data_IF_113959091052
#
_entry.id   IF_113959091052
#
_cell.length_a   1.000
_cell.length_b   1.000
_cell.length_c   1.000
_cell.angle_alpha   90.00
_cell.angle_beta   90.00
_cell.angle_gamma   90.00
#
_symmetry.space_group_name_H-M   'P 1'
#
loop_
_entity.id
_entity.type
_entity.pdbx_description
1 polymer ?
#
# COMPACT_ATOMS: atom_id res chain seq x y z
N UNK A 1 -8.51 7.41 -17.19
CA UNK A 1 -8.78 8.41 -16.22
C UNK A 1 -9.75 8.49 -15.10
N UNK A 2 -9.08 8.33 -13.99
CA UNK A 2 -9.44 7.90 -12.86
C UNK A 2 -9.46 9.02 -12.02
N UNK A 3 -10.19 9.58 -11.89
CA UNK A 3 -10.35 10.95 -10.87
C UNK A 3 -10.32 10.87 -9.35
N UNK A 4 -9.44 10.04 -8.60
CA UNK A 4 -8.98 9.98 -7.18
C UNK A 4 -9.53 11.52 -6.74
N UNK A 5 -10.76 11.63 -6.19
CA UNK A 5 -11.19 12.96 -5.94
C UNK A 5 -10.45 13.30 -4.75
N UNK A 6 -9.67 14.14 -3.96
CA UNK A 6 -9.15 14.90 -2.68
C UNK A 6 -9.87 14.69 -1.97
N UNK A 7 -11.04 13.84 -1.60
CA UNK A 7 -12.37 14.31 -0.12
C UNK A 7 -11.72 14.73 0.72
N UNK A 8 -12.77 16.13 1.05
CA UNK A 8 -12.46 16.69 2.20
C UNK A 8 -13.62 16.03 2.99
N UNK A 9 -13.59 15.14 4.26
CA UNK A 9 -14.62 15.07 4.93
C UNK A 9 -15.04 16.01 5.99
N UNK A 10 -16.13 16.50 5.93
CA UNK A 10 -16.20 17.48 6.81
C UNK A 10 -17.58 16.56 7.74
N UNK A 11 -16.77 16.20 8.84
CA UNK A 11 -17.76 15.54 9.68
C UNK A 11 -18.45 16.36 10.96
N UNK A 12 -19.76 16.45 10.79
CA UNK A 12 -20.37 17.14 12.01
C UNK A 12 -20.01 16.20 13.12
N UNK A 13 -19.49 17.11 14.43
CA UNK A 13 -19.16 16.53 15.42
C UNK A 13 -20.33 16.22 16.43
N UNK A 14 -20.09 15.08 17.01
CA UNK A 14 -21.56 14.52 17.57
C UNK A 14 -21.55 15.37 19.13
N UNK A 15 -23.19 15.52 19.17
CA UNK A 15 -23.35 16.25 20.65
C UNK A 15 -22.49 15.55 21.94
N UNK A 16 -22.49 14.25 21.65
CA UNK A 16 -21.94 13.40 22.93
C UNK A 16 -20.72 13.72 22.96
N UNK A 17 -19.85 14.13 22.16
CA UNK A 17 -18.49 14.46 22.52
C UNK A 17 -17.97 15.69 22.88
N UNK A 18 -19.23 16.63 22.28
CA UNK A 18 -19.19 18.26 22.94
C UNK A 18 -19.85 18.10 24.54
N UNK A 19 -20.47 17.63 24.83
CA UNK A 19 -21.07 17.05 26.48
C UNK A 19 -20.49 16.87 26.95
N UNK A 20 -19.36 15.77 27.22
CA UNK A 20 -18.31 15.18 27.54
C UNK A 20 -17.36 16.32 28.17
N UNK A 21 -16.99 17.05 27.19
CA UNK A 21 -15.67 18.00 26.93
C UNK A 21 -16.25 19.52 27.44
N UNK A 22 -17.99 20.12 27.58
CA UNK A 22 -17.98 20.89 28.86
C UNK A 22 -18.38 21.98 28.02
N UNK A 23 -19.18 21.80 26.50
CA UNK A 23 -18.96 22.30 25.55
C UNK A 23 -20.24 21.96 25.02
N UNK A 24 -21.46 21.57 25.67
CA UNK A 24 -22.72 21.67 26.21
C UNK A 24 -24.05 22.36 25.52
N UNK A 25 -23.42 23.81 24.87
CA UNK A 25 -24.64 24.35 24.09
C UNK A 25 -23.45 25.20 23.00
N UNK A 26 -22.95 24.17 22.45
CA UNK A 26 -22.07 24.44 20.93
C UNK A 26 -22.50 23.61 19.89
N UNK A 27 -22.48 23.96 18.61
CA UNK A 27 -22.46 23.13 17.98
C UNK A 27 -20.94 23.44 17.39
N UNK A 28 -20.40 22.45 17.10
CA UNK A 28 -18.84 22.36 16.63
C UNK A 28 -18.19 21.81 15.37
N UNK A 29 -17.67 21.96 14.16
CA UNK A 29 -17.50 20.79 13.11
C UNK A 29 -16.19 20.63 12.89
N UNK A 30 -15.51 19.65 12.65
CA UNK A 30 -14.35 18.75 12.33
C UNK A 30 -13.78 18.57 10.69
N UNK A 31 -12.60 19.02 10.18
CA UNK A 31 -12.55 18.69 8.93
C UNK A 31 -11.46 18.13 9.39
N UNK A 32 -10.76 16.92 8.79
CA UNK A 32 -9.72 16.42 8.60
C UNK A 32 -9.33 16.53 7.21
N UNK A 33 -8.12 16.87 6.93
CA UNK A 33 -7.41 16.89 5.97
C UNK A 33 -6.09 15.89 5.72
N UNK A 34 -5.99 15.14 4.37
CA UNK A 34 -4.98 14.14 4.46
C UNK A 34 -3.76 15.00 3.87
N UNK A 35 -3.24 15.22 4.66
CA UNK A 35 -1.81 16.53 3.92
C UNK A 35 -1.60 15.66 2.73
N UNK A 36 -0.69 14.68 2.99
CA UNK A 36 -0.04 13.99 1.70
C UNK A 36 -1.20 13.61 0.35
N UNK A 37 -2.47 13.47 0.65
CA UNK A 37 -3.47 13.70 -0.82
C UNK A 37 -3.77 15.05 -1.09
N UNK A 38 -3.23 15.85 -0.57
CA UNK A 38 -3.81 17.21 -1.11
C UNK A 38 -2.19 17.58 -1.71
N UNK A 39 -1.23 17.09 -1.11
CA UNK A 39 0.36 17.95 -1.64
C UNK A 39 0.08 17.06 -3.08
N UNK A 40 -0.05 15.70 -3.17
CA UNK A 40 0.09 14.72 -4.17
C UNK A 40 -0.65 15.63 -5.64
N UNK A 41 -1.85 16.11 -5.34
CA UNK A 41 -3.12 17.44 -6.43
C UNK A 41 -2.13 18.18 -6.30
N UNK A 42 -1.52 18.82 -6.01
CA UNK A 42 -1.37 20.23 -5.31
C UNK A 42 0.26 20.08 -6.11
N UNK A 43 1.04 19.02 -6.02
CA UNK A 43 2.39 19.12 -6.63
C UNK A 43 2.63 18.44 -7.72
N UNK A 44 1.49 17.69 -8.17
CA UNK A 44 1.82 16.43 -9.13
C UNK A 44 2.82 15.49 -8.47
N UNK A 45 2.67 15.35 -7.67
CA UNK A 45 3.33 14.32 -6.89
C UNK A 45 3.01 12.68 -7.46
N UNK A 46 3.49 11.63 -8.14
CA UNK A 46 2.96 10.57 -8.45
C UNK A 46 2.77 9.57 -7.28
N UNK A 47 3.44 9.67 -6.27
CA UNK A 47 3.67 8.63 -5.51
C UNK A 47 3.92 8.82 -3.65
N UNK A 48 2.94 8.17 -3.18
CA UNK A 48 3.42 8.99 -1.63
C UNK A 48 4.62 8.59 -1.12
N UNK A 49 4.96 7.43 -1.58
CA UNK A 49 6.23 6.92 -1.15
C UNK A 49 7.40 8.05 -1.21
N UNK A 50 7.69 8.69 -2.30
CA UNK A 50 8.25 10.04 -1.92
C UNK A 50 8.43 10.87 -1.09
N UNK A 51 7.29 11.06 -0.04
CA UNK A 51 7.56 11.83 1.22
C UNK A 51 8.67 11.49 2.18
N UNK A 52 8.54 9.81 1.97
CA UNK A 52 9.39 9.23 2.69
C UNK A 52 10.99 9.20 2.54
N UNK A 53 11.47 9.07 1.24
CA UNK A 53 12.55 9.44 0.42
C UNK A 53 13.33 10.50 1.03
N UNK A 54 14.11 10.28 1.44
CA UNK A 54 15.88 11.25 1.48
C UNK A 54 16.64 11.74 0.16
N UNK A 55 15.62 11.60 -0.86
CA UNK A 55 16.43 12.05 -2.20
C UNK A 55 16.54 13.54 -2.31
N UNK A 56 17.58 13.88 -2.65
CA UNK A 56 18.11 15.24 -2.80
C UNK A 56 17.32 15.92 -3.59
N UNK A 57 17.41 15.30 -5.01
CA UNK A 57 16.81 15.63 -5.97
C UNK A 57 15.13 16.13 -5.96
N UNK A 58 14.56 15.60 -5.03
CA UNK A 58 13.01 15.65 -4.88
C UNK A 58 13.02 16.63 -4.05
N UNK A 59 14.00 16.37 -2.65
CA UNK A 59 14.14 17.89 -1.17
C UNK A 59 14.32 19.20 -2.26
N UNK A 60 14.85 19.26 -3.27
CA UNK A 60 15.50 20.60 -3.40
C UNK A 60 14.47 21.26 -3.93
N UNK A 61 13.64 20.81 -5.17
CA UNK A 61 12.63 20.88 -5.63
C UNK A 61 11.67 21.78 -5.07
N UNK A 62 11.69 21.54 -3.53
CA UNK A 62 10.33 22.08 -2.40
C UNK A 62 11.27 23.14 -1.35
N UNK A 63 12.58 23.30 -1.70
CA UNK A 63 13.09 24.64 -1.12
C UNK A 63 12.92 25.77 -1.70
N UNK A 64 11.95 26.15 -1.55
CA UNK A 64 11.64 27.81 -2.41
C UNK A 64 11.99 28.50 -0.88
N UNK A 65 12.35 29.57 -2.03
CA UNK A 65 12.44 31.36 -0.72
C UNK A 65 10.86 31.65 -0.02
N UNK A 66 9.72 31.80 -0.64
CA UNK A 66 8.28 32.16 -1.19
C UNK A 66 7.44 30.43 -0.62
N UNK A 67 6.69 30.80 -0.20
CA UNK A 67 5.87 29.22 0.71
C UNK A 67 4.43 29.54 -0.34
N UNK A 68 4.73 30.84 -1.09
CA UNK A 68 3.19 30.67 -2.21
C UNK A 68 3.68 30.23 -3.69
N UNK A 69 4.88 30.34 -3.81
CA UNK A 69 5.71 29.92 -5.32
C UNK A 69 4.81 28.46 -5.57
N UNK A 70 4.14 28.65 -7.04
CA UNK A 70 3.86 27.62 -7.36
C UNK A 70 5.08 26.47 -7.78
N UNK A 71 5.27 25.24 -7.34
CA UNK A 71 5.62 24.70 -7.05
C UNK A 71 5.05 23.39 -8.15
N UNK A 72 5.84 22.47 -8.96
CA UNK A 72 5.21 21.66 -9.81
C UNK A 72 6.68 20.48 -9.88
N UNK A 73 5.92 19.24 -9.52
CA UNK A 73 7.12 18.06 -8.91
C UNK A 73 7.30 18.27 -10.37
N UNK A 74 8.69 18.28 -10.77
CA UNK A 74 9.46 17.21 -11.95
C UNK A 74 9.98 15.56 -11.90
N UNK A 75 9.03 14.69 -12.39
CA UNK A 75 8.85 13.67 -11.75
C UNK A 75 10.97 13.08 -12.36
N UNK A 76 10.99 12.42 -11.32
CA UNK A 76 12.70 12.07 -11.39
C UNK A 76 12.55 11.13 -12.36
N UNK A 77 13.78 10.61 -13.34
CA UNK A 77 13.52 9.73 -14.20
C UNK A 77 13.83 8.49 -13.32
N UNK A 78 12.33 7.70 -13.97
CA UNK A 78 11.48 6.01 -13.68
C UNK A 78 12.61 5.17 -13.34
N UNK A 79 13.27 4.20 -12.95
CA UNK A 79 13.90 3.17 -12.82
C UNK A 79 12.99 2.08 -13.36
N UNK A 80 13.26 1.13 -14.22
CA UNK A 80 12.57 0.35 -14.62
C UNK A 80 11.26 -0.59 -13.49
N UNK A 81 10.36 -1.27 -13.29
CA UNK A 81 9.90 -2.05 -12.56
C UNK A 81 10.28 -3.42 -12.91
N UNK A 82 10.66 -4.20 -11.84
CA UNK A 82 10.55 -5.52 -11.99
C UNK A 82 9.00 -6.16 -11.67
N UNK A 83 8.72 -7.55 -12.56
CA UNK A 83 7.39 -8.02 -11.83
C UNK A 83 7.86 -9.28 -11.69
N UNK A 84 7.38 -9.93 -10.43
CA UNK A 84 6.76 -11.76 -10.46
C UNK A 84 5.51 -11.80 -9.56
N UNK A 85 4.98 -12.82 -10.40
CA UNK A 85 4.23 -13.04 -9.91
C UNK A 85 4.41 -14.63 -8.63
N UNK A 86 3.16 -14.44 -8.09
CA UNK A 86 3.18 -15.81 -6.72
C UNK A 86 1.67 -15.87 -6.62
N UNK A 87 1.92 -17.94 -6.88
CA UNK A 87 0.71 -18.24 -7.00
C UNK A 87 0.71 -19.32 -5.81
N UNK A 88 -0.15 -19.52 -4.62
CA UNK A 88 -0.15 -20.31 -3.63
C UNK A 88 -1.96 -20.70 -3.01
N UNK A 89 -1.86 -22.09 -2.93
CA UNK A 89 -2.73 -22.54 -2.14
C UNK A 89 -3.42 -22.04 -0.78
N UNK A 90 -4.57 -21.50 -0.43
CA UNK A 90 -5.08 -21.10 0.72
C UNK A 90 -5.38 -22.16 1.40
N UNK A 91 -5.05 -22.40 2.88
CA UNK A 91 -5.17 -23.55 3.65
C UNK A 91 -6.96 -23.90 4.12
N UNK A 92 -7.49 -24.52 4.13
CA UNK A 92 -8.59 -25.41 3.79
C UNK A 92 -9.28 -25.41 5.08
N UNK A 93 -10.33 -24.58 5.09
CA UNK A 93 -11.68 -24.07 6.75
C UNK A 93 -11.91 -25.80 7.16
N UNK A 94 -11.55 -26.68 7.04
CA UNK A 94 -11.98 -27.79 7.43
C UNK A 94 -10.79 -28.46 8.40
N UNK A 95 -9.52 -28.03 8.56
CA UNK A 95 -8.54 -28.54 9.43
C UNK A 95 -8.40 -28.31 10.92
N UNK A 96 -9.93 -27.72 11.32
CA UNK A 96 -10.07 -27.72 13.02
C UNK A 96 -9.21 -26.91 13.74
N UNK A 97 -8.42 -25.96 13.19
CA UNK A 97 -7.98 -24.76 13.41
C UNK A 97 -9.20 -23.28 13.18
N UNK A 98 -10.03 -23.13 13.92
CA UNK A 98 -11.14 -22.40 13.59
C UNK A 98 -10.57 -20.87 12.58
N UNK A 99 -11.82 -20.38 12.43
CA UNK A 99 -11.61 -19.28 11.20
C UNK A 99 -10.02 -18.09 10.96
N UNK A 100 -9.22 -18.49 10.47
CA UNK A 100 -8.23 -17.95 10.45
C UNK A 100 -8.41 -18.28 8.84
N UNK A 101 -10.28 -17.14 8.42
CA UNK A 101 -9.55 -17.08 6.90
C UNK A 101 -8.74 -16.16 6.51
N UNK A 102 -8.03 -17.10 5.69
CA UNK A 102 -6.79 -16.00 4.91
C UNK A 102 -7.19 -14.73 4.52
N UNK A 103 -6.62 -13.48 4.78
CA UNK A 103 -7.31 -12.10 4.54
C UNK A 103 -6.40 -11.65 3.63
N UNK A 104 -6.83 -11.44 2.80
CA UNK A 104 -5.98 -10.62 1.52
C UNK A 104 -5.08 -9.64 2.05
N UNK A 105 -5.52 -8.89 3.12
CA UNK A 105 -4.94 -7.92 3.86
C UNK A 105 -3.51 -8.74 4.58
N UNK A 106 -3.67 -9.67 5.45
CA UNK A 106 -2.33 -10.65 6.07
C UNK A 106 -0.80 -10.51 4.72
N UNK A 107 -1.56 -11.09 3.60
CA UNK A 107 -0.75 -10.90 2.82
C UNK A 107 -0.31 -9.86 1.90
N UNK A 108 -0.94 -8.48 2.01
CA UNK A 108 -0.29 -7.39 1.56
C UNK A 108 0.80 -6.85 3.20
N UNK A 109 0.44 -7.46 4.08
CA UNK A 109 1.38 -6.81 5.15
C UNK A 109 2.68 -7.66 5.54
N UNK A 110 2.17 -8.73 5.46
CA UNK A 110 3.62 -9.85 5.31
C UNK A 110 4.35 -9.05 4.03
N UNK A 111 3.45 -8.95 2.77
CA UNK A 111 4.58 -8.70 1.67
C UNK A 111 5.29 -6.99 2.13
N UNK A 112 4.70 -6.20 2.56
CA UNK A 112 5.07 -5.15 3.08
C UNK A 112 6.06 -5.19 4.31
N UNK A 113 5.26 -5.92 5.04
CA UNK A 113 7.05 -6.68 6.23
C UNK A 113 8.21 -6.82 5.38
N UNK A 114 8.47 -8.11 4.40
CA UNK A 114 9.82 -8.72 3.91
C UNK A 114 10.20 -7.90 2.98
N UNK A 115 9.67 -7.29 1.98
CA UNK A 115 9.42 -6.32 0.84
C UNK A 115 9.79 -4.61 1.44
N UNK A 116 9.43 -4.20 2.19
CA UNK A 116 9.13 -2.67 2.77
C UNK A 116 8.90 -1.87 1.09
N UNK A 117 9.94 -1.00 1.50
CA UNK A 117 10.31 0.55 0.47
C UNK A 117 10.12 -0.15 -1.02
N UNK A 118 10.74 -1.30 -1.39
CA UNK A 118 11.02 -1.89 -2.73
C UNK A 118 9.86 -2.13 -3.40
N UNK A 119 8.79 -3.00 -2.72
CA UNK A 119 7.74 -3.49 -3.25
C UNK A 119 6.72 -1.73 -3.89
N UNK A 120 6.35 -1.44 -4.56
CA UNK A 120 5.59 -0.95 -5.21
C UNK A 120 4.20 -0.99 -5.04
N UNK A 121 3.34 -1.85 -5.17
CA UNK A 121 2.17 -2.51 -5.62
C UNK A 121 2.16 -3.87 -6.03
N UNK A 122 1.03 -4.46 -4.85
CA UNK A 122 0.70 -6.13 -4.69
C UNK A 122 -0.55 -5.65 -5.54
N UNK A 123 -0.99 -7.00 -6.24
CA UNK A 123 -2.26 -6.88 -7.12
C UNK A 123 -2.71 -8.28 -6.97
N UNK A 124 -3.84 -8.61 -6.86
CA UNK A 124 -4.50 -10.18 -7.21
C UNK A 124 -4.80 -10.58 -8.67
N UNK A 125 -4.04 -10.80 -9.27
CA UNK A 125 -4.56 -11.21 -10.66
C UNK A 125 -5.45 -11.92 -11.10
N UNK A 126 -4.85 -13.55 -10.32
CA UNK A 126 -6.13 -14.29 -10.28
C UNK A 126 -7.13 -15.55 -9.10
N UNK A 127 -7.85 -16.24 -9.42
CA UNK A 127 -8.34 -16.78 -8.43
C UNK A 127 -9.06 -17.81 -9.29
N UNK A 128 -8.47 -19.37 -8.62
CA UNK A 128 -9.25 -20.16 -9.18
C UNK A 128 -9.14 -21.64 -8.17
N UNK A 129 -10.78 -22.05 -8.34
CA UNK A 129 -10.79 -23.16 -7.44
C UNK A 129 -11.09 -24.39 -7.96
N UNK A 130 -10.22 -25.16 -7.83
CA UNK A 130 -10.53 -26.80 -7.99
C UNK A 130 -11.64 -27.25 -7.74
N UNK A 131 -11.78 -27.96 -9.21
CA UNK A 131 -13.58 -28.72 -9.22
C UNK A 131 -13.79 -29.87 -8.75
N UNK A 132 -12.19 -30.82 -7.95
CA UNK A 132 -12.17 -32.08 -7.68
C UNK A 132 -12.01 -31.75 -5.95
N UNK A 133 -10.68 -30.99 -5.82
CA UNK A 133 -10.66 -30.72 -4.06
C UNK A 133 -11.07 -30.05 -3.67
N UNK A 134 -12.27 -28.68 -4.24
CA UNK A 134 -13.16 -27.39 -3.98
C UNK A 134 -11.61 -26.56 -3.51
N UNK A 135 -10.05 -26.85 -3.26
CA UNK A 135 -9.22 -25.87 -2.86
C UNK A 135 -9.04 -24.68 -3.75
N UNK A 136 -8.89 -23.82 -3.08
CA UNK A 136 -9.02 -22.30 -3.43
C UNK A 136 -7.39 -22.07 -3.92
N UNK A 137 -7.26 -21.52 -5.08
CA UNK A 137 -5.25 -20.83 -5.09
C UNK A 137 -5.85 -19.34 -5.55
N UNK A 138 -4.62 -18.62 -5.35
CA UNK A 138 -4.39 -17.32 -5.52
C UNK A 138 -3.20 -16.98 -6.42
N UNK A 139 -3.24 -15.98 -7.01
CA UNK A 139 -1.98 -15.60 -7.88
C UNK A 139 -1.99 -13.80 -7.69
N UNK A 140 -0.84 -13.59 -7.13
CA UNK A 140 -0.80 -12.32 -6.97
C UNK A 140 0.27 -11.63 -7.86
N UNK A 141 0.18 -10.48 -8.21
CA UNK A 141 1.33 -9.96 -9.38
C UNK A 141 2.10 -8.84 -8.10
N UNK A 142 3.40 -9.17 -7.79
CA UNK A 142 4.49 -8.01 -7.21
C UNK A 142 4.91 -7.10 -7.86
N UNK A 143 5.03 -6.07 -8.05
CA UNK A 143 6.02 -4.71 -8.91
C UNK A 143 6.92 -4.55 -8.11
N UNK A 144 8.02 -4.88 -7.82
CA UNK A 144 9.73 -4.22 -7.65
C UNK A 144 9.61 -3.04 -8.17
N UNK A 145 9.74 -1.51 -7.64
CA UNK A 145 10.49 -0.32 -8.41
C UNK A 145 10.89 0.02 -6.78
N UNK A 146 12.50 0.17 -6.56
CA UNK A 146 12.82 1.72 -5.21
C UNK A 146 12.70 2.96 -6.29
N UNK A 147 12.37 3.91 -5.37
CA UNK A 147 12.77 5.31 -6.22
C UNK A 147 13.70 6.32 -6.74
N UNK A 148 14.76 5.68 -5.88
CA UNK A 148 16.09 6.04 -5.74
C UNK A 148 17.28 5.38 -6.53
N UNK A 149 16.96 3.90 -7.31
CA UNK A 149 18.04 3.18 -7.86
C UNK A 149 17.26 2.26 -8.89
N UNK A 150 18.23 1.81 -9.81
CA UNK A 150 17.64 0.24 -10.25
C UNK A 150 17.79 -0.84 -9.56
N UNK A 151 16.58 -1.72 -9.96
CA UNK A 151 16.89 -2.43 -9.11
C UNK A 151 17.29 -3.61 -9.98
N UNK A 152 18.25 -4.74 -9.28
CA UNK A 152 18.50 -6.26 -10.12
C UNK A 152 17.85 -7.07 -9.98
N UNK A 153 17.81 -8.07 -10.92
CA UNK A 153 17.14 -9.34 -10.72
C UNK A 153 17.08 -10.36 -9.48
N UNK A 154 18.45 -10.08 -8.89
CA UNK A 154 19.23 -11.03 -8.03
C UNK A 154 18.59 -10.60 -6.78
N UNK A 155 18.55 -9.29 -6.63
CA UNK A 155 18.11 -8.92 -5.16
C UNK A 155 16.55 -9.25 -4.84
N UNK A 156 15.55 -9.03 -6.21
CA UNK A 156 14.45 -9.00 -6.30
C UNK A 156 14.35 -10.32 -5.95
N UNK A 157 14.93 -10.93 -7.01
CA UNK A 157 14.76 -13.14 -6.47
C UNK A 157 14.76 -13.16 -5.12
N UNK A 158 15.83 -12.45 -4.32
CA UNK A 158 16.10 -12.70 -2.87
C UNK A 158 14.94 -12.37 -2.22
N UNK A 159 14.58 -11.37 -2.03
CA UNK A 159 13.06 -11.02 -1.53
C UNK A 159 11.93 -11.37 -1.63
N UNK A 160 11.97 -11.50 -2.96
CA UNK A 160 10.99 -12.82 -3.60
C UNK A 160 10.25 -14.10 -3.00
N UNK A 161 11.67 -14.86 -3.02
CA UNK A 161 11.73 -16.57 -2.48
C UNK A 161 11.95 -15.96 -0.51
N UNK A 162 12.23 -14.81 -0.22
CA UNK A 162 11.73 -14.69 1.61
C UNK A 162 10.45 -14.47 1.73
N UNK A 163 9.43 -13.89 0.62
CA UNK A 163 8.21 -13.76 0.54
C UNK A 163 7.37 -14.85 0.46
N UNK A 164 7.86 -16.09 0.11
CA UNK A 164 7.24 -17.33 -0.40
C UNK A 164 7.57 -17.90 0.68
N UNK A 165 8.55 -17.97 1.57
CA UNK A 165 8.92 -18.56 2.36
C UNK A 165 8.45 -18.20 3.38
N UNK A 166 8.16 -16.75 3.87
CA UNK A 166 7.24 -16.45 5.22
C UNK A 166 5.72 -16.31 4.89
N UNK A 167 5.35 -16.60 3.42
CA UNK A 167 3.69 -16.82 3.13
C UNK A 167 3.72 -18.36 3.71
N UNK A 168 4.37 -19.17 3.09
CA UNK A 168 3.97 -20.84 4.32
C UNK A 168 4.59 -20.78 5.25
N UNK A 169 5.13 -20.38 6.16
CA UNK A 169 5.17 -20.02 7.42
C UNK A 169 4.76 -19.54 8.34
N UNK A 170 4.13 -18.31 7.62
CA UNK A 170 3.11 -17.60 8.87
C UNK A 170 1.63 -17.89 8.40
N UNK A 171 1.31 -17.59 7.00
CA UNK A 171 -0.19 -17.53 6.89
C UNK A 171 -0.49 -19.18 6.13
N UNK A 172 0.09 -20.34 6.78
CA UNK A 172 -0.23 -21.48 5.99
C UNK A 172 -0.18 -21.97 4.81
N UNK A 173 0.25 -21.23 3.56
CA UNK A 173 -0.45 -21.11 2.57
C UNK A 173 0.50 -22.63 1.51
N UNK A 174 0.07 -23.38 0.36
CA UNK A 174 1.05 -23.94 -0.22
C UNK A 174 1.50 -23.33 -1.51
N UNK A 175 2.79 -23.02 -1.72
CA UNK A 175 3.37 -22.55 -2.69
C UNK A 175 3.18 -23.57 -3.86
N UNK A 176 2.59 -22.39 -4.96
CA UNK A 176 2.38 -23.02 -6.60
C UNK A 176 3.01 -22.02 -7.77
N UNK A 177 4.28 -22.16 -7.35
CA UNK A 177 5.23 -21.63 -8.29
C UNK A 177 5.92 -22.34 -9.29
#
# INVERSE_FOLDING_TARGET
YGSTGAGVRVQLMMFVCLFTAGADNKVGWAFGLGLERLAMVLFSIPDIRVFWSRDERFLEQFRVSDIHQPVCFQPLSKYPPLHNDISFWLPDASDGSGPQNFSENDFYDLVRSVGGDLVEKVTLVDQFTHPKTGRRSQCYRIIYRHMERTLTQQEVRQVHEQIERCAESELGVQGRY
#
